data_IF_263750228458
#
_entry.id   IF_263750228458
#
_cell.length_a   1.000
_cell.length_b   1.000
_cell.length_c   1.000
_cell.angle_alpha   90.00
_cell.angle_beta   90.00
_cell.angle_gamma   90.00
#
_symmetry.space_group_name_H-M   'P 1'
#
loop_
_entity.id
_entity.type
_entity.pdbx_description
1 polymer ?
#
# COMPACT_ATOMS: atom_id res chain seq x y z
N UNK A 1 -23.45 -11.70 -1.06
CA UNK A 1 -22.20 -12.06 -0.76
C UNK A 1 -21.44 -11.76 -1.74
N UNK A 2 -20.00 -10.82 -0.66
CA UNK A 2 -19.14 -10.33 -1.20
C UNK A 2 -17.93 -10.97 -2.07
N UNK A 3 -17.11 -10.45 -2.75
CA UNK A 3 -15.89 -11.25 -3.54
C UNK A 3 -14.50 -10.76 -2.70
N UNK A 4 -14.71 -9.90 -2.44
CA UNK A 4 -13.91 -8.93 -1.64
C UNK A 4 -14.27 -7.94 -1.09
N UNK A 5 -13.86 -7.33 0.51
CA UNK A 5 -14.37 -6.36 1.41
C UNK A 5 -13.02 -5.65 1.61
N UNK A 6 -12.70 -4.54 1.25
CA UNK A 6 -11.69 -3.55 1.56
C UNK A 6 -12.22 -2.35 2.59
N UNK A 7 -11.67 -2.35 3.68
CA UNK A 7 -11.40 -1.72 4.70
C UNK A 7 -10.38 -0.81 4.59
N UNK A 8 -10.74 0.55 5.03
CA UNK A 8 -10.11 1.67 5.04
C UNK A 8 -9.61 1.88 6.94
N UNK A 9 -8.65 2.30 6.89
CA UNK A 9 -7.98 2.22 8.40
C UNK A 9 -7.38 3.84 9.14
N UNK A 10 -7.99 4.15 10.04
CA UNK A 10 -6.83 4.93 10.95
C UNK A 10 -5.27 4.39 10.84
N UNK A 11 -4.49 5.70 10.61
CA UNK A 11 -2.94 5.15 10.80
C UNK A 11 -2.33 5.11 12.03
N UNK A 12 -3.33 4.91 13.09
CA UNK A 12 -3.10 4.73 14.90
C UNK A 12 -2.46 3.03 14.93
N UNK A 13 -1.82 2.68 15.75
CA UNK A 13 -1.81 1.78 16.29
C UNK A 13 -2.87 1.30 17.42
N UNK A 14 -3.91 1.65 17.54
CA UNK A 14 -4.61 1.91 18.35
C UNK A 14 -5.73 0.54 18.33
N UNK A 15 -6.79 0.60 19.04
CA UNK A 15 -8.00 -0.60 19.15
C UNK A 15 -8.68 -1.00 17.53
N UNK A 16 -9.03 0.41 17.40
CA UNK A 16 -9.61 0.16 15.99
C UNK A 16 -9.04 -0.50 14.52
N UNK A 17 -7.64 -0.59 14.83
CA UNK A 17 -6.80 -1.37 13.63
C UNK A 17 -7.02 -2.56 14.14
N UNK A 18 -6.55 -2.77 15.41
CA UNK A 18 -6.72 -4.45 16.27
C UNK A 18 -7.59 -4.84 15.77
N UNK A 19 -8.82 -4.56 15.86
CA UNK A 19 -10.14 -5.19 15.47
C UNK A 19 -10.21 -5.13 14.19
N UNK A 20 -9.81 -4.52 13.62
CA UNK A 20 -9.90 -4.37 12.07
C UNK A 20 -8.96 -5.82 11.55
N UNK A 21 -7.61 -5.87 12.15
CA UNK A 21 -6.72 -7.14 11.65
C UNK A 21 -7.44 -8.38 12.38
N UNK A 22 -8.06 -8.57 12.93
CA UNK A 22 -8.73 -9.91 13.48
C UNK A 22 -9.39 -10.32 11.98
N UNK A 23 -10.21 -9.42 11.62
CA UNK A 23 -11.03 -9.80 10.28
C UNK A 23 -10.49 -9.95 8.82
N UNK A 24 -9.39 -9.55 9.00
CA UNK A 24 -8.71 -9.20 7.91
C UNK A 24 -7.67 -10.56 7.05
N UNK A 25 -7.93 -11.00 6.23
CA UNK A 25 -7.37 -12.41 5.45
C UNK A 25 -5.70 -11.39 4.94
N UNK A 26 -5.58 -10.64 4.88
CA UNK A 26 -4.39 -9.68 3.81
C UNK A 26 -4.43 -8.23 4.29
N UNK A 27 -2.96 -7.84 4.35
CA UNK A 27 -3.10 -6.40 4.57
C UNK A 27 -1.70 -5.76 3.57
N UNK A 28 -2.47 -4.40 3.07
CA UNK A 28 -1.65 -3.76 2.15
C UNK A 28 -1.48 -2.26 2.58
N UNK A 29 0.14 -2.06 2.48
CA UNK A 29 0.20 -0.15 2.96
C UNK A 29 0.77 0.20 1.79
N UNK A 30 -0.23 1.51 1.77
CA UNK A 30 0.72 2.37 1.02
C UNK A 30 1.53 3.01 1.78
N UNK A 31 2.96 3.19 1.09
CA UNK A 31 4.02 4.28 1.71
C UNK A 31 4.40 5.31 1.16
N UNK A 32 4.95 6.04 1.80
CA UNK A 32 5.73 6.73 1.14
C UNK A 32 7.30 6.27 0.65
N UNK A 33 7.71 7.01 -0.62
CA UNK A 33 9.32 6.84 -0.73
C UNK A 33 9.95 7.69 0.03
N UNK A 34 9.79 7.81 1.47
CA UNK A 34 11.30 8.14 2.64
C UNK A 34 11.80 7.25 3.23
N UNK A 35 12.79 7.96 3.62
CA UNK A 35 13.85 7.54 4.97
C UNK A 35 12.84 6.96 5.85
N UNK A 36 13.30 5.72 6.79
CA UNK A 36 11.98 4.86 7.89
C UNK A 36 10.96 4.44 7.78
N UNK A 37 10.35 4.39 6.42
CA UNK A 37 9.01 4.27 6.12
C UNK A 37 9.31 2.37 5.96
N UNK A 38 10.41 2.04 6.01
CA UNK A 38 10.82 0.39 5.68
C UNK A 38 10.78 -0.09 7.03
N UNK A 39 11.40 0.68 7.84
CA UNK A 39 11.43 0.36 9.59
C UNK A 39 10.04 0.42 10.07
N UNK A 40 9.17 1.57 9.54
CA UNK A 40 7.58 1.80 10.43
C UNK A 40 7.13 0.47 9.54
N UNK A 41 7.22 -0.15 8.32
CA UNK A 41 6.79 -1.03 7.78
C UNK A 41 7.03 -2.41 8.55
N UNK A 42 7.79 -2.34 9.19
CA UNK A 42 8.55 -3.68 9.87
C UNK A 42 7.73 -3.13 11.49
N UNK A 43 7.78 -2.12 11.75
CA UNK A 43 7.02 -2.01 13.22
C UNK A 43 5.78 -2.52 13.10
N UNK A 44 4.94 -2.19 12.21
CA UNK A 44 3.49 -2.65 11.86
C UNK A 44 3.48 -4.26 11.88
N UNK A 45 4.48 -5.06 11.56
CA UNK A 45 4.46 -6.32 11.31
C UNK A 45 4.90 -7.00 12.82
N UNK A 46 5.78 -6.23 13.93
CA UNK A 46 6.34 -6.32 14.77
C UNK A 46 4.82 -6.48 15.56
N UNK A 47 4.14 -5.39 15.56
CA UNK A 47 2.63 -5.40 16.51
C UNK A 47 1.72 -6.21 15.79
N UNK A 48 1.63 -6.57 14.34
CA UNK A 48 0.95 -7.86 14.59
C UNK A 48 1.31 -9.00 14.79
N UNK A 49 2.40 -9.24 14.87
CA UNK A 49 3.03 -10.53 15.75
C UNK A 49 2.64 -10.36 17.15
N UNK A 50 3.02 -9.81 17.93
CA UNK A 50 2.77 -9.22 19.25
C UNK A 50 1.05 -9.55 19.70
N UNK A 51 0.34 -9.58 18.95
CA UNK A 51 -0.99 -10.18 19.34
C UNK A 51 -0.95 -10.96 18.45
N UNK A 52 -0.12 -11.83 18.05
CA UNK A 52 -0.82 -13.29 18.01
C UNK A 52 -1.23 -13.32 16.46
N UNK A 53 -1.10 -11.91 15.28
CA UNK A 53 -1.57 -12.56 13.95
C UNK A 53 -0.30 -12.74 13.35
N UNK A 54 -0.49 -13.90 12.33
CA UNK A 54 0.19 -13.74 11.36
C UNK A 54 -0.40 -13.64 9.52
N UNK A 55 -0.47 -12.23 9.61
CA UNK A 55 -1.22 -11.87 8.34
C UNK A 55 -0.09 -11.35 6.86
N UNK A 56 -0.36 -12.17 5.90
CA UNK A 56 0.25 -11.75 4.80
C UNK A 56 0.03 -10.52 4.03
N UNK A 57 1.48 -9.46 4.44
CA UNK A 57 1.26 -8.13 4.63
C UNK A 57 2.11 -7.75 3.41
N UNK A 58 2.04 -6.46 2.54
CA UNK A 58 1.90 -6.30 1.31
C UNK A 58 2.43 -4.80 1.87
N UNK A 59 3.05 -3.82 0.57
CA UNK A 59 3.54 -2.79 0.81
C UNK A 59 3.62 -2.00 -0.92
N UNK A 60 2.78 -0.70 -1.24
CA UNK A 60 3.20 -0.39 -2.39
C UNK A 60 3.63 1.14 -1.99
N UNK A 61 4.49 1.42 -2.93
CA UNK A 61 5.05 2.91 -2.81
C UNK A 61 3.94 4.21 -3.41
N UNK A 62 3.85 5.16 -2.78
CA UNK A 62 2.72 6.01 -3.15
C UNK A 62 3.48 7.13 -3.41
N UNK A 63 2.96 8.20 -4.31
CA UNK A 63 3.19 10.02 -4.80
C UNK A 63 4.64 9.51 -5.11
N UNK A 64 5.22 8.80 -5.87
CA UNK A 64 6.36 8.48 -5.92
C UNK A 64 6.86 9.65 -7.29
N UNK A 65 8.13 10.08 -6.55
CA UNK A 65 9.35 11.18 -8.26
C UNK A 65 9.59 10.38 -8.21
N UNK A 66 10.19 10.71 -9.47
CA UNK A 66 11.08 10.36 -11.06
C UNK A 66 12.45 11.09 -10.18
N UNK A 67 12.79 11.02 -9.06
CA UNK A 67 14.57 11.39 -8.97
C UNK A 67 15.41 10.48 -8.23
N UNK A 68 16.34 11.19 -8.26
CA UNK A 68 18.11 9.91 -7.80
C UNK A 68 17.95 9.07 -6.69
N UNK A 69 17.27 9.88 -5.77
CA UNK A 69 16.81 9.74 -4.73
C UNK A 69 15.96 8.13 -4.25
N UNK A 70 15.14 8.51 -4.84
CA UNK A 70 13.87 7.30 -5.27
C UNK A 70 14.40 6.28 -5.99
N UNK A 71 15.17 6.30 -6.73
CA UNK A 71 15.86 5.25 -7.40
C UNK A 71 16.43 4.01 -6.79
N UNK A 72 17.27 4.65 -5.59
CA UNK A 72 18.09 3.57 -4.86
C UNK A 72 16.95 2.94 -4.00
N UNK A 73 15.91 4.09 -3.40
CA UNK A 73 15.16 3.23 -2.54
C UNK A 73 14.23 2.67 -3.09
N UNK A 74 13.93 2.54 -4.66
CA UNK A 74 13.16 1.52 -5.43
C UNK A 74 13.91 0.25 -5.53
N UNK A 75 15.41 -0.32 -5.67
CA UNK A 75 16.03 -1.25 -5.73
C UNK A 75 15.87 -2.05 -4.56
N UNK A 76 16.35 -0.77 -3.75
CA UNK A 76 15.54 -1.63 -1.81
C UNK A 76 14.54 -2.20 -1.93
N UNK A 77 13.32 -1.59 -2.09
CA UNK A 77 12.02 -2.12 -2.21
C UNK A 77 11.33 -3.51 -3.27
N UNK A 78 12.33 -3.24 -4.47
CA UNK A 78 12.23 -4.30 -5.71
C UNK A 78 12.69 -5.58 -4.84
N UNK A 79 13.73 -5.76 -4.35
CA UNK A 79 14.19 -6.86 -3.42
C UNK A 79 13.16 -7.37 -2.44
N UNK A 80 12.19 -6.75 -2.11
CA UNK A 80 11.50 -7.55 -1.33
C UNK A 80 10.34 -8.02 -1.64
N UNK A 81 9.50 -9.52 -1.38
CA UNK A 81 9.09 -10.71 -1.62
C UNK A 81 7.48 -9.76 -1.77
N UNK A 82 7.11 -8.71 -0.72
CA UNK A 82 6.17 -8.57 -0.65
C UNK A 82 5.50 -7.11 -0.94
N UNK A 83 6.56 -6.71 -1.72
CA UNK A 83 6.72 -5.64 -2.71
C UNK A 83 5.54 -5.44 -3.93
N UNK A 84 4.27 -4.04 -4.22
CA UNK A 84 3.57 -5.07 -5.07
C UNK A 84 3.56 -3.50 -5.96
N UNK A 85 4.85 -2.71 -6.15
CA UNK A 85 4.92 -1.55 -6.98
C UNK A 85 4.70 -0.51 -6.60
N UNK A 86 4.53 0.52 -7.60
CA UNK A 86 4.73 2.31 -7.47
C UNK A 86 3.62 2.80 -8.11
N UNK A 87 3.32 3.86 -7.44
CA UNK A 87 2.37 4.63 -8.16
C UNK A 87 3.11 6.14 -8.02
N UNK A 88 3.24 6.93 -9.18
CA UNK A 88 3.83 7.90 -9.66
C UNK A 88 3.26 8.97 -9.17
N UNK A 89 3.36 10.45 -7.77
CA UNK A 89 2.54 11.43 -8.15
C UNK A 89 2.10 11.75 -8.71
N UNK A 90 0.82 12.10 -8.81
CA UNK A 90 -0.02 13.16 -9.92
C UNK A 90 -1.11 14.33 -9.54
N UNK A 91 -0.37 15.63 -10.04
CA UNK A 91 -1.32 16.43 -9.56
C UNK A 91 -2.62 16.06 -9.69
N UNK A 92 -3.25 15.83 -11.16
CA UNK A 92 -4.48 15.95 -11.76
C UNK A 92 -5.14 14.68 -10.49
N UNK A 93 -4.84 13.25 -9.94
CA UNK A 93 -5.16 12.64 -9.32
C UNK A 93 -5.78 13.59 -8.06
N UNK A 94 -5.01 13.80 -7.22
CA UNK A 94 -4.57 14.53 -6.11
C UNK A 94 -5.68 15.90 -6.09
N UNK A 95 -6.01 16.43 -7.09
CA UNK A 95 -6.83 17.08 -7.49
C UNK A 95 -8.46 16.57 -7.69
N UNK A 96 -8.74 15.67 -8.37
CA UNK A 96 -10.20 14.89 -8.23
C UNK A 96 -10.27 13.95 -7.08
N UNK A 97 -9.20 13.68 -6.28
CA UNK A 97 -9.25 13.04 -4.65
C UNK A 97 -10.27 14.34 -3.56
N UNK A 98 -9.44 15.26 -4.05
CA UNK A 98 -9.30 16.46 -3.09
C UNK A 98 -10.79 17.37 -3.25
N UNK A 99 -11.17 17.35 -4.97
CA UNK A 99 -13.01 18.26 -5.08
C UNK A 99 -13.91 16.74 -5.21
N UNK A 100 -13.74 16.11 -4.85
CA UNK A 100 -14.71 14.66 -4.79
C UNK A 100 -15.29 14.53 -6.32
N UNK A 101 -14.78 14.61 -7.56
CA UNK A 101 -15.17 14.51 -8.90
C UNK A 101 -15.02 13.28 -8.88
N UNK A 102 -15.00 12.78 -10.34
CA UNK A 102 -14.82 11.43 -10.94
C UNK A 102 -13.41 11.33 -11.26
N UNK A 103 -13.18 9.92 -11.14
CA UNK A 103 -11.92 9.33 -11.21
C UNK A 103 -11.97 8.65 -12.46
N UNK A 104 -10.97 9.34 -13.55
CA UNK A 104 -10.64 9.00 -14.89
C UNK A 104 -10.08 7.97 -14.79
N UNK A 105 -10.53 6.90 -15.41
CA UNK A 105 -9.72 5.42 -15.15
C UNK A 105 -9.00 4.57 -16.63
N UNK A 106 -9.11 6.10 -17.49
CA UNK A 106 -7.90 5.88 -18.91
C UNK A 106 -6.78 6.63 -18.25
N UNK A 107 -6.73 7.15 -16.78
CA UNK A 107 -5.21 8.01 -17.02
C UNK A 107 -4.05 6.48 -16.53
N UNK A 108 -3.07 7.78 -16.48
CA UNK A 108 -1.57 6.70 -16.39
C UNK A 108 -1.68 5.68 -15.19
N UNK A 109 -2.34 6.75 -14.22
CA UNK A 109 -2.00 5.99 -12.62
C UNK A 109 -2.63 5.35 -12.46
N UNK A 110 -3.89 5.22 -13.13
CA UNK A 110 -4.70 3.87 -12.99
C UNK A 110 -4.20 2.70 -13.31
N UNK A 111 -3.28 2.41 -14.58
CA UNK A 111 -2.55 1.53 -15.01
C UNK A 111 -1.32 1.06 -13.90
N UNK A 112 -1.13 2.00 -13.16
CA UNK A 112 0.23 1.56 -12.64
C UNK A 112 -0.63 1.02 -11.26
N UNK A 113 -1.82 1.39 -10.63
CA UNK A 113 -2.63 0.96 -9.99
C UNK A 113 -3.05 -0.65 -10.25
N UNK A 114 -3.36 -1.04 -11.95
CA UNK A 114 -4.15 -2.48 -12.36
C UNK A 114 -3.02 -3.03 -12.29
N UNK A 115 -1.74 -2.54 -12.29
CA UNK A 115 -0.31 -3.38 -12.24
C UNK A 115 -0.17 -3.99 -10.61
N UNK A 116 -0.39 -3.30 -9.85
CA UNK A 116 0.09 -3.30 -8.29
C UNK A 116 -1.29 -4.13 -7.98
N UNK A 117 -2.64 -4.43 -8.48
CA UNK A 117 -3.21 -5.16 -8.32
C UNK A 117 -2.85 -6.58 -8.94
N UNK A 118 -2.53 -6.55 -10.07
CA UNK A 118 -2.24 -7.65 -10.59
C UNK A 118 -0.81 -8.56 -9.96
N UNK A 119 -0.04 -7.96 -9.19
CA UNK A 119 0.94 -8.16 -8.56
C UNK A 119 0.11 -8.75 -7.52
N UNK A 120 -0.72 -8.22 -6.79
CA UNK A 120 -0.88 -8.78 -5.34
C UNK A 120 -2.06 -10.00 -5.88
N UNK A 121 -2.35 -10.41 -6.93
CA UNK A 121 -3.34 -11.47 -7.12
C UNK A 121 -2.32 -12.85 -8.07
N UNK A 122 -1.08 -12.41 -8.30
CA UNK A 122 -0.43 -13.18 -8.42
C UNK A 122 0.40 -13.80 -7.21
N UNK A 123 0.17 -12.98 -5.86
CA UNK A 123 0.82 -13.88 -4.58
C UNK A 123 -0.24 -13.97 -3.56
N UNK A 124 -1.59 -14.21 -4.39
CA UNK A 124 -2.56 -14.68 -3.47
C UNK A 124 -2.35 -16.15 -4.20
N UNK A 125 -2.00 -17.27 -3.42
CA UNK A 125 -1.91 -18.72 -3.23
C UNK A 125 -2.94 -18.80 -2.24
#
# INVERSE_FOLDING_TARGET
MYDFVIIDTPTSLDFALTNALIFYNYVIVPLLAEKWKIESFDLLKFFMEKIGLELPTYFMITRFKKNNTHKQLLEMFNAKENFLGMISGREDLNRRITCNSSIDFQMDYIKEYKNSLMNFYTKLK
#
